data_IF_564230134806
#
_entry.id   IF_564230134806
#
_cell.length_a   1.000
_cell.length_b   1.000
_cell.length_c   1.000
_cell.angle_alpha   90.00
_cell.angle_beta   90.00
_cell.angle_gamma   90.00
#
_symmetry.space_group_name_H-M   'P 1'
#
loop_
_entity.id
_entity.type
_entity.pdbx_description
1 polymer ?
#
# COMPACT_ATOMS: atom_id res chain seq x y z
N UNK A 1 -15.53 9.36 8.38
CA UNK A 1 -15.58 9.84 7.11
C UNK A 1 -15.87 11.71 7.92
N UNK A 2 -14.76 12.43 6.71
CA UNK A 2 -15.04 13.92 7.28
C UNK A 2 -14.90 14.68 5.43
N UNK A 3 -15.71 15.53 5.32
CA UNK A 3 -15.90 15.96 3.82
C UNK A 3 -15.53 17.69 4.12
N UNK A 4 -14.57 18.29 3.04
CA UNK A 4 -14.11 19.34 3.02
C UNK A 4 -15.23 20.35 2.21
N UNK A 5 -15.57 21.55 2.43
CA UNK A 5 -16.40 22.48 1.14
C UNK A 5 -15.78 23.14 0.54
N UNK A 6 -14.82 23.42 0.48
CA UNK A 6 -13.27 24.26 0.46
C UNK A 6 -13.50 25.24 1.47
N UNK A 7 -13.62 25.46 2.42
CA UNK A 7 -13.57 26.61 3.37
C UNK A 7 -13.29 25.71 4.46
N UNK A 8 -14.20 24.80 4.81
CA UNK A 8 -14.12 23.94 6.25
C UNK A 8 -14.37 22.44 6.04
N UNK A 9 -14.10 21.75 7.34
CA UNK A 9 -13.98 20.55 7.06
C UNK A 9 -15.16 19.92 7.89
N UNK A 10 -16.22 18.79 7.89
CA UNK A 10 -17.24 19.09 8.33
C UNK A 10 -16.48 18.11 9.95
N UNK A 11 -18.09 17.81 10.74
CA UNK A 11 -17.94 16.99 11.83
C UNK A 11 -17.48 15.77 11.55
N UNK A 12 -16.68 14.75 11.92
CA UNK A 12 -16.34 13.20 11.70
C UNK A 12 -17.23 12.38 11.70
N UNK A 13 -17.87 11.44 11.33
CA UNK A 13 -18.70 10.65 11.44
C UNK A 13 -18.46 9.01 10.93
N UNK A 14 -18.79 7.89 11.75
CA UNK A 14 -18.11 7.10 11.59
C UNK A 14 -18.99 6.82 9.86
N UNK A 15 -17.58 6.04 9.00
CA UNK A 15 -18.21 5.19 7.70
C UNK A 15 -19.34 4.34 7.96
N UNK A 16 -20.35 4.04 6.80
CA UNK A 16 -21.23 3.34 6.80
C UNK A 16 -21.13 1.97 6.52
N UNK A 17 -20.13 2.04 6.10
CA UNK A 17 -19.36 0.30 5.72
C UNK A 17 -18.26 -0.11 6.93
N UNK A 18 -18.09 0.55 7.77
CA UNK A 18 -17.55 0.53 8.76
C UNK A 18 -18.35 -0.38 9.99
N UNK A 19 -18.88 -1.27 10.05
CA UNK A 19 -19.64 -1.83 11.45
C UNK A 19 -18.51 -2.32 12.35
N UNK A 20 -19.20 -2.05 13.68
CA UNK A 20 -18.35 -2.04 15.14
C UNK A 20 -17.42 -3.15 15.54
N UNK A 21 -18.43 -4.36 14.89
CA UNK A 21 -17.61 -5.65 15.02
C UNK A 21 -16.25 -6.31 13.98
N UNK A 22 -15.94 -5.48 12.80
CA UNK A 22 -14.90 -5.85 12.09
C UNK A 22 -14.27 -4.22 12.12
N UNK A 23 -12.73 -4.90 11.97
CA UNK A 23 -11.62 -3.88 11.63
C UNK A 23 -11.63 -3.74 10.11
N UNK A 24 -11.61 -2.13 10.01
CA UNK A 24 -11.45 -1.89 8.65
C UNK A 24 -10.60 -0.79 9.00
N UNK A 25 -9.40 -1.09 7.87
CA UNK A 25 -8.29 -0.32 7.88
C UNK A 25 -7.62 -0.07 6.42
N UNK A 26 -6.33 0.65 6.28
CA UNK A 26 -5.66 1.32 5.14
C UNK A 26 -6.40 1.74 3.76
N UNK A 27 -7.12 2.58 4.29
CA UNK A 27 -8.14 2.86 3.06
C UNK A 27 -7.36 3.53 2.28
N UNK A 28 -7.48 3.33 0.71
CA UNK A 28 -6.79 3.64 -0.42
C UNK A 28 -8.10 3.71 -1.85
N UNK A 29 -8.12 5.56 -2.40
CA UNK A 29 -8.97 5.49 -3.36
C UNK A 29 -7.50 5.55 -4.77
N UNK A 30 -8.66 4.45 -5.41
CA UNK A 30 -7.87 3.69 -7.09
C UNK A 30 -8.59 4.46 -7.61
N UNK A 31 -7.68 4.96 -9.32
CA UNK A 31 -8.21 5.62 -10.30
C UNK A 31 -9.70 5.02 -10.43
N UNK A 32 -10.26 4.15 -10.55
CA UNK A 32 -11.50 3.82 -11.07
C UNK A 32 -12.74 5.01 -9.85
N UNK A 33 -12.19 5.15 -8.82
CA UNK A 33 -12.80 6.38 -8.14
C UNK A 33 -13.22 5.19 -6.76
N UNK A 34 -13.50 4.40 -6.83
CA UNK A 34 -13.69 3.15 -5.58
C UNK A 34 -12.94 3.00 -4.65
N UNK A 35 -13.69 3.15 -3.59
CA UNK A 35 -12.45 3.48 -1.85
C UNK A 35 -12.32 1.78 -1.65
N UNK A 36 -11.00 1.23 -1.34
CA UNK A 36 -10.38 -0.18 -1.14
C UNK A 36 -10.39 0.05 0.18
N UNK A 37 -10.19 -0.78 1.11
CA UNK A 37 -9.67 -0.58 2.58
C UNK A 37 -9.42 -2.21 2.84
N UNK A 38 -8.99 -2.92 3.76
CA UNK A 38 -8.59 -3.75 4.46
C UNK A 38 -9.12 -4.13 5.60
N UNK A 39 -10.51 -5.20 5.77
CA UNK A 39 -11.46 -5.69 6.75
C UNK A 39 -11.12 -6.91 6.92
N UNK A 40 -11.61 -6.90 8.01
CA UNK A 40 -11.90 -8.85 8.86
C UNK A 40 -12.84 -9.60 8.66
N UNK A 41 -14.00 -9.22 7.66
CA UNK A 41 -15.01 -9.17 7.77
C UNK A 41 -15.23 -10.75 7.50
N UNK A 42 -16.36 -11.61 7.63
CA UNK A 42 -15.97 -12.88 6.97
C UNK A 42 -16.27 -12.84 5.69
N UNK A 43 -15.90 -13.01 4.32
CA UNK A 43 -16.63 -13.71 3.22
C UNK A 43 -17.33 -15.06 3.37
N UNK A 44 -16.66 -15.71 3.99
CA UNK A 44 -16.87 -17.38 3.92
C UNK A 44 -16.80 -17.71 5.81
N UNK A 45 -17.61 -18.49 6.49
CA UNK A 45 -17.54 -19.27 7.22
C UNK A 45 -16.30 -20.24 7.46
N UNK A 46 -15.05 -19.83 7.03
CA UNK A 46 -13.94 -20.31 7.30
C UNK A 46 -12.71 -18.93 8.32
N UNK A 47 -13.59 -17.86 7.44
CA UNK A 47 -12.15 -16.81 7.51
C UNK A 47 -12.45 -16.12 9.55
N UNK A 48 -11.35 -16.23 9.31
CA UNK A 48 -11.20 -15.71 10.96
C UNK A 48 -10.92 -14.08 11.10
N UNK A 49 -11.15 -13.96 12.48
CA UNK A 49 -10.63 -12.40 12.57
C UNK A 49 -9.25 -11.85 12.18
N UNK A 50 -8.67 -12.83 12.41
CA UNK A 50 -6.80 -12.66 11.68
C UNK A 50 -6.51 -12.49 10.11
N UNK A 51 -7.73 -12.92 9.81
CA UNK A 51 -7.56 -12.67 8.17
C UNK A 51 -8.28 -11.50 7.93
N UNK A 52 -7.49 -10.74 6.96
CA UNK A 52 -7.96 -9.28 6.52
C UNK A 52 -7.81 -9.70 5.04
N UNK A 53 -9.10 -9.28 4.28
CA UNK A 53 -9.42 -9.24 2.78
C UNK A 53 -9.26 -7.93 2.29
N UNK A 54 -9.53 -7.84 0.95
CA UNK A 54 -9.32 -6.77 0.57
C UNK A 54 -10.33 -6.36 0.09
N UNK A 55 -11.17 -5.23 0.55
CA UNK A 55 -12.83 -4.98 -0.09
C UNK A 55 -12.92 -3.78 -1.01
N UNK A 56 -14.08 -3.39 -1.41
CA UNK A 56 -14.23 -1.73 -1.66
C UNK A 56 -15.58 -1.31 -1.50
N UNK A 57 -15.36 -0.49 -1.59
CA UNK A 57 -17.05 0.41 -1.93
C UNK A 57 -17.21 1.70 -3.23
N UNK A 58 -18.22 1.49 -3.45
CA UNK A 58 -18.19 2.54 -4.45
C UNK A 58 -19.36 4.03 -4.35
N UNK A 59 -18.29 5.06 -4.31
CA UNK A 59 -19.43 6.09 -3.89
C UNK A 59 -20.15 6.52 -4.70
N UNK A 60 -21.52 6.85 -4.30
CA UNK A 60 -22.83 7.08 -4.82
C UNK A 60 -23.33 8.63 -4.60
N UNK A 61 -24.49 8.99 -5.28
CA UNK A 61 -24.79 10.33 -5.22
C UNK A 61 -25.33 10.80 -3.98
N UNK A 62 -25.27 11.92 -3.27
CA UNK A 62 -25.94 12.55 -2.25
C UNK A 62 -24.55 11.89 -0.54
N UNK A 63 -23.85 11.71 -0.26
CA UNK A 63 -22.59 10.95 0.06
C UNK A 63 -22.95 9.45 0.50
N UNK A 64 -24.09 9.17 -0.24
CA UNK A 64 -23.98 7.64 -0.16
C UNK A 64 -22.88 6.57 -0.27
N UNK A 65 -22.59 5.37 -0.20
CA UNK A 65 -21.87 4.27 -0.41
C UNK A 65 -22.53 2.91 -0.66
N UNK A 66 -22.19 2.36 -1.81
CA UNK A 66 -22.08 1.23 -2.35
C UNK A 66 -22.26 -0.13 -0.76
N UNK A 67 -22.84 -1.27 -0.91
CA UNK A 67 -22.34 -2.40 0.12
C UNK A 67 -21.12 -3.02 -0.30
N UNK A 68 -20.33 -3.33 0.62
CA UNK A 68 -18.98 -3.23 0.69
C UNK A 68 -18.46 -4.91 -0.25
N UNK A 69 -17.90 -4.67 -0.78
CA UNK A 69 -17.85 -5.97 -2.12
C UNK A 69 -16.12 -6.32 -1.80
N UNK A 70 -16.42 -7.91 -1.51
CA UNK A 70 -14.79 -8.38 -1.75
C UNK A 70 -13.88 -8.51 -2.73
N UNK A 71 -12.81 -8.32 -2.99
CA UNK A 71 -12.29 -8.31 -4.33
C UNK A 71 -11.51 -9.81 -4.45
N UNK A 72 -12.11 -10.67 -4.58
CA UNK A 72 -12.03 -12.24 -4.75
C UNK A 72 -10.73 -12.68 -5.10
N UNK A 73 -10.57 -12.16 -6.63
CA UNK A 73 -9.55 -12.21 -7.51
C UNK A 73 -8.18 -11.98 -6.84
N UNK A 74 -8.14 -10.71 -6.03
CA UNK A 74 -7.04 -10.74 -5.97
C UNK A 74 -6.76 -11.69 -4.38
N UNK A 75 -7.88 -11.50 -3.14
CA UNK A 75 -6.99 -11.99 -2.00
C UNK A 75 -7.45 -13.49 -2.15
N UNK A 76 -6.30 -13.63 -1.23
CA UNK A 76 -5.65 -15.23 -1.05
C UNK A 76 -6.35 -15.93 0.53
N UNK A 77 -5.99 -16.94 0.62
CA UNK A 77 -6.65 -18.25 2.06
C UNK A 77 -5.66 -17.18 3.77
N UNK A 78 -4.88 -16.27 3.32
CA UNK A 78 -4.15 -15.94 4.01
C UNK A 78 -4.28 -14.08 3.70
N UNK A 79 -3.43 -12.95 4.92
CA UNK A 79 -3.55 -11.78 5.05
C UNK A 79 -3.12 -11.11 3.89
N UNK A 80 -3.76 -10.05 3.50
CA UNK A 80 -3.64 -9.07 2.38
C UNK A 80 -3.47 -7.66 3.41
N UNK A 81 -2.30 -7.14 2.88
CA UNK A 81 -2.46 -5.21 3.86
C UNK A 81 -1.88 -4.83 2.13
N UNK A 82 -2.24 -2.85 3.25
CA UNK A 82 -1.99 -2.29 2.53
C UNK A 82 -1.72 -1.70 1.17
N UNK A 83 -2.37 -1.54 0.33
CA UNK A 83 -2.69 -0.80 -1.05
C UNK A 83 -2.42 0.57 -1.63
N UNK A 84 -1.86 0.15 -2.63
CA UNK A 84 -1.53 1.26 -3.42
C UNK A 84 -1.37 1.16 -5.21
N UNK A 85 -1.99 2.16 -5.35
CA UNK A 85 -2.49 2.50 -7.04
C UNK A 85 -1.60 2.91 -8.07
N UNK A 86 -1.42 2.44 -9.21
CA UNK A 86 -0.87 3.23 -10.58
C UNK A 86 -2.03 4.33 -11.08
N UNK A 87 -1.52 5.11 -11.92
CA UNK A 87 -2.53 5.72 -12.66
C UNK A 87 -3.63 4.64 -13.55
N UNK A 88 -2.76 3.67 -14.00
CA UNK A 88 -3.62 2.84 -15.49
C UNK A 88 -4.61 1.78 -14.17
N UNK A 89 -4.12 1.67 -12.78
CA UNK A 89 -5.44 0.96 -11.97
C UNK A 89 -4.51 -0.39 -11.69
N UNK A 90 -3.28 -0.49 -11.74
CA UNK A 90 -2.58 -1.69 -11.18
C UNK A 90 -2.63 -1.66 -9.77
N UNK A 91 -2.96 -2.18 -9.28
CA UNK A 91 -3.05 -2.53 -7.46
C UNK A 91 -1.39 -3.17 -7.53
N UNK A 92 -0.55 -2.78 -6.32
CA UNK A 92 0.39 -2.79 -5.23
C UNK A 92 -0.45 -3.57 -3.98
N UNK A 93 -0.13 -4.45 -3.52
CA UNK A 93 -0.60 -4.76 -2.23
C UNK A 93 0.80 -5.77 -1.41
N UNK A 94 1.03 -5.57 -0.18
CA UNK A 94 1.23 -6.57 0.59
C UNK A 94 0.54 -7.98 1.36
N UNK A 95 1.27 -9.24 1.08
CA UNK A 95 0.87 -10.25 1.31
C UNK A 95 1.51 -11.39 1.80
N UNK A 96 1.01 -12.53 2.67
CA UNK A 96 1.35 -13.41 3.19
C UNK A 96 0.76 -14.65 2.57
N UNK A 97 0.90 -14.80 1.05
CA UNK A 97 0.04 -15.83 0.74
C UNK A 97 1.54 -16.92 0.03
N UNK A 98 1.16 -17.90 0.32
CA UNK A 98 2.19 -19.55 0.16
C UNK A 98 3.11 -18.95 -1.33
N UNK A 99 4.11 -19.68 -0.99
CA UNK A 99 4.99 -19.38 -2.69
C UNK A 99 5.72 -18.14 -2.13
N UNK A 100 5.64 -17.01 -2.08
CA UNK A 100 6.65 -16.12 -1.66
C UNK A 100 7.83 -16.25 -1.21
N UNK A 101 8.95 -15.42 -1.21
CA UNK A 101 10.35 -15.31 -0.73
C UNK A 101 10.56 -15.30 0.71
N UNK A 102 9.41 -14.60 2.22
CA UNK A 102 9.99 -14.10 3.09
C UNK A 102 8.81 -14.74 3.78
N UNK A 103 8.07 -13.30 4.91
CA UNK A 103 7.04 -13.85 5.71
C UNK A 103 5.61 -13.31 4.92
N UNK A 104 5.80 -11.66 4.48
CA UNK A 104 5.35 -11.25 3.65
C UNK A 104 6.18 -10.28 2.59
N UNK A 105 5.52 -10.75 1.69
CA UNK A 105 5.94 -10.05 0.34
C UNK A 105 4.79 -8.59 -0.35
N UNK A 106 5.70 -8.29 -1.00
CA UNK A 106 4.87 -7.42 -2.20
C UNK A 106 4.28 -8.30 -3.70
N UNK A 107 3.06 -7.83 -4.28
CA UNK A 107 2.79 -8.29 -5.30
C UNK A 107 1.93 -6.86 -6.23
N UNK A 108 1.77 -7.44 -7.45
CA UNK A 108 1.20 -6.46 -8.36
C UNK A 108 -0.03 -7.43 -9.07
N UNK A 109 -1.19 -6.84 -8.56
CA UNK A 109 -2.50 -7.19 -9.65
C UNK A 109 -2.72 -5.88 -10.54
N UNK A 110 -2.45 -6.85 -11.75
CA UNK A 110 -2.80 -5.82 -12.55
C UNK A 110 -4.51 -5.64 -13.47
N UNK A 111 -4.96 -4.12 -13.50
CA UNK A 111 -5.92 -4.07 -14.01
C UNK A 111 -6.19 -3.81 -15.84
N UNK A 112 -7.07 -5.37 -15.82
CA UNK A 112 -7.08 -4.66 -17.50
C UNK A 112 -8.68 -5.28 -17.82
N UNK A 113 -9.16 -4.71 -18.99
CA UNK A 113 -10.69 -4.35 -19.34
C UNK A 113 -11.58 -4.34 -18.21
N UNK A 114 -11.18 -3.48 -17.16
CA UNK A 114 -12.53 -3.19 -16.09
C UNK A 114 -12.13 -4.38 -14.97
N UNK A 115 -11.19 -5.64 -15.25
CA UNK A 115 -10.84 -6.11 -13.60
C UNK A 115 -9.79 -6.13 -13.38
N UNK A 116 -9.57 -6.48 -12.06
CA UNK A 116 -7.95 -6.79 -11.49
C UNK A 116 -7.80 -8.27 -12.03
N UNK A 117 -6.59 -8.80 -12.07
CA UNK A 117 -5.98 -10.05 -12.23
C UNK A 117 -5.37 -10.58 -10.99
N UNK A 118 -5.38 -12.30 -11.02
CA UNK A 118 -4.58 -12.66 -9.83
C UNK A 118 -3.43 -11.88 -9.36
N UNK A 119 -2.96 -11.79 -8.68
CA UNK A 119 -1.50 -11.08 -8.13
C UNK A 119 -0.80 -11.89 -8.07
N UNK A 120 0.62 -11.31 -8.85
CA UNK A 120 1.91 -11.65 -9.42
C UNK A 120 3.02 -11.04 -8.33
N UNK A 121 3.90 -12.08 -7.48
CA UNK A 121 5.00 -11.62 -6.94
C UNK A 121 5.93 -10.69 -7.51
N UNK A 122 6.36 -9.71 -6.97
CA UNK A 122 7.40 -8.91 -8.03
C UNK A 122 8.15 -9.40 -7.68
N UNK A 123 8.96 -10.36 -7.38
CA UNK A 123 10.20 -11.46 -7.31
C UNK A 123 11.35 -11.02 -6.95
N UNK A 124 12.37 -11.43 -6.46
CA UNK A 124 13.70 -10.88 -5.20
C UNK A 124 14.50 -9.68 -5.95
N UNK A 125 13.87 -9.13 -6.70
CA UNK A 125 14.40 -7.35 -6.33
C UNK A 125 13.69 -6.78 -5.42
N UNK A 126 12.41 -7.18 -5.30
CA UNK A 126 11.88 -6.47 -3.98
C UNK A 126 11.55 -7.19 -3.12
N UNK A 127 11.01 -8.42 -3.03
CA UNK A 127 11.05 -9.46 -2.10
C UNK A 127 12.08 -10.33 -1.66
N UNK A 128 12.53 -10.67 -0.61
CA UNK A 128 13.47 -11.29 0.54
C UNK A 128 13.34 -12.27 1.18
N UNK A 129 14.39 -12.95 1.76
CA UNK A 129 13.61 -14.07 3.07
C UNK A 129 13.26 -12.99 4.36
N UNK A 130 13.02 -11.38 4.08
CA UNK A 130 12.37 -10.50 5.36
C UNK A 130 11.08 -10.69 5.05
N UNK A 131 9.90 -9.34 5.90
CA UNK A 131 8.75 -8.79 5.81
C UNK A 131 8.87 -7.82 4.74
N UNK A 132 8.68 -7.96 3.29
CA UNK A 132 8.34 -6.38 2.87
C UNK A 132 6.47 -6.46 2.31
N UNK A 133 6.65 -4.89 2.55
CA UNK A 133 4.92 -4.67 3.28
C UNK A 133 4.47 -3.30 2.15
N UNK A 134 3.56 -2.95 2.66
CA UNK A 134 3.01 -0.98 2.88
C UNK A 134 3.82 -0.46 1.03
N UNK A 135 3.44 -1.44 0.22
CA UNK A 135 3.81 -0.50 -1.22
C UNK A 135 3.32 0.59 -1.28
N UNK A 136 4.27 1.61 -1.85
CA UNK A 136 3.67 2.97 -2.36
C UNK A 136 3.76 3.21 -3.53
N UNK A 137 3.59 3.10 -4.35
CA UNK A 137 3.79 2.66 -6.04
C UNK A 137 3.56 4.84 -6.28
N UNK A 138 4.61 5.29 -7.63
CA UNK A 138 4.13 6.21 -8.18
C UNK A 138 3.22 6.12 -9.71
N UNK A 139 2.63 7.23 -9.79
CA UNK A 139 1.35 6.98 -10.74
C UNK A 139 1.71 6.46 -12.09
N UNK A 140 3.06 6.67 -12.53
CA UNK A 140 4.07 6.51 -13.67
C UNK A 140 4.34 4.96 -13.60
N UNK A 141 4.37 4.16 -12.68
CA UNK A 141 5.00 2.91 -11.84
C UNK A 141 6.53 2.93 -12.53
N UNK A 142 7.11 4.17 -12.13
CA UNK A 142 8.49 4.20 -12.06
C UNK A 142 9.74 4.01 -11.26
N UNK A 143 8.95 4.53 -10.12
CA UNK A 143 9.00 4.36 -8.67
C UNK A 143 8.85 3.55 -7.55
N UNK A 144 8.82 3.05 -6.58
CA UNK A 144 8.29 2.59 -5.50
C UNK A 144 9.03 2.88 -4.31
N UNK A 145 8.94 3.47 -3.19
CA UNK A 145 8.75 2.94 -1.81
C UNK A 145 8.08 1.74 -1.24
N UNK A 146 8.65 1.21 -0.11
CA UNK A 146 8.17 0.17 0.36
C UNK A 146 8.65 0.09 2.01
N UNK A 147 8.30 -0.95 3.02
CA UNK A 147 8.80 -0.81 3.81
C UNK A 147 9.65 -2.65 3.76
N UNK A 148 10.29 -2.61 4.32
CA UNK A 148 10.99 -3.94 5.06
C UNK A 148 11.59 -4.27 6.52
N UNK A 149 11.57 -5.35 7.03
CA UNK A 149 11.19 -5.47 8.56
C UNK A 149 12.89 -5.99 8.98
N UNK A 150 13.82 -5.84 10.21
CA UNK A 150 14.55 -6.79 10.63
C UNK A 150 15.68 -7.13 9.16
N UNK A 151 16.14 -6.16 8.60
CA UNK A 151 17.23 -6.55 7.29
C UNK A 151 18.41 -6.48 8.21
N UNK A 152 19.85 -6.91 7.64
CA UNK A 152 20.59 -6.43 7.86
C UNK A 152 21.32 -5.08 8.04
N UNK A 153 20.84 -4.26 7.03
CA UNK A 153 21.08 -3.05 6.55
C UNK A 153 20.33 -1.99 6.75
N UNK A 154 19.36 -2.41 7.58
CA UNK A 154 18.40 -1.68 8.26
C UNK A 154 19.02 -0.91 9.73
N UNK A 155 18.16 0.36 9.75
CA UNK A 155 18.60 1.09 10.92
C UNK A 155 17.46 0.95 12.11
N UNK A 156 16.62 0.44 11.96
CA UNK A 156 15.30 -0.36 12.60
C UNK A 156 15.05 -1.22 12.80
N UNK A 157 13.79 -1.73 13.51
CA UNK A 157 13.03 -2.75 13.31
C UNK A 157 11.95 -2.97 11.95
N UNK A 158 12.08 -1.62 11.35
CA UNK A 158 11.36 -1.73 9.99
C UNK A 158 12.24 -0.21 9.25
N UNK A 159 12.38 -0.32 8.09
CA UNK A 159 12.69 1.03 7.12
C UNK A 159 12.04 1.14 6.09
N UNK A 160 12.17 2.17 5.78
CA UNK A 160 11.75 2.24 4.04
C UNK A 160 13.13 2.39 3.15
N UNK A 161 12.68 1.07 2.18
CA UNK A 161 13.16 1.09 0.85
C UNK A 161 12.91 1.69 -0.09
N UNK A 162 14.23 1.79 -1.29
CA UNK A 162 13.57 2.38 -2.82
C UNK A 162 13.56 1.53 -3.62
N UNK A 163 13.18 1.61 -4.44
CA UNK A 163 13.40 1.24 -5.79
C UNK A 163 12.49 1.58 -7.28
N UNK A 164 13.50 1.51 -8.24
CA UNK A 164 13.39 1.91 -9.93
C UNK A 164 13.26 0.81 -10.89
N UNK A 165 12.62 1.04 -11.92
CA UNK A 165 12.56 0.62 -13.19
C UNK A 165 14.03 0.80 -13.27
N UNK A 166 14.88 -0.10 -14.14
CA UNK A 166 15.54 0.10 -15.28
C UNK A 166 15.45 0.35 -16.86
N UNK A 167 16.02 0.40 -17.34
CA UNK A 167 15.84 0.75 -18.95
C UNK A 167 14.96 -0.40 -19.64
N UNK A 168 14.90 -1.85 -18.90
CA UNK A 168 14.20 -3.12 -19.78
C UNK A 168 13.14 -3.09 -18.97
N UNK A 169 12.37 -2.13 -18.32
CA UNK A 169 11.25 -2.03 -17.28
C UNK A 169 11.49 -3.58 -16.69
N UNK A 170 12.61 -3.79 -15.42
CA UNK A 170 12.72 -4.66 -14.66
C UNK A 170 12.92 -3.67 -13.03
N UNK A 171 12.38 -4.18 -12.42
CA UNK A 171 12.69 -3.23 -10.44
C UNK A 171 13.97 -3.64 -10.72
N UNK A 172 15.00 -2.74 -10.27
CA UNK A 172 16.26 -2.71 -9.91
C UNK A 172 15.54 -3.17 -8.35
N UNK A 173 16.89 -3.86 -7.57
CA UNK A 173 17.05 -4.17 -5.95
C UNK A 173 16.56 -3.29 -5.45
N UNK A 174 15.65 -3.06 -4.52
CA UNK A 174 15.51 -2.17 -3.06
C UNK A 174 16.23 -2.05 -2.70
N UNK A 175 16.75 -0.66 -2.28
CA UNK A 175 17.69 -0.31 -1.30
C UNK A 175 17.09 0.29 -0.16
N UNK A 176 17.75 0.26 0.77
CA UNK A 176 17.72 0.61 2.15
C UNK A 176 17.76 2.39 2.10
N UNK A 177 16.76 3.08 2.34
CA UNK A 177 17.03 4.62 1.78
C UNK A 177 17.64 5.62 3.03
N UNK A 178 18.02 5.03 3.86
CA UNK A 178 18.93 5.59 5.37
C UNK A 178 18.18 6.76 5.46
N UNK A 179 19.21 7.45 6.09
CA UNK A 179 18.55 9.16 6.75
C UNK A 179 18.14 10.24 5.55
N UNK A 180 17.52 10.80 5.60
CA UNK A 180 16.47 11.31 6.66
C UNK A 180 15.08 10.28 6.98
N UNK A 181 14.93 9.12 6.15
CA UNK A 181 13.66 8.42 5.95
C UNK A 181 13.90 7.76 7.17
N UNK A 182 14.97 6.69 7.51
CA UNK A 182 14.98 5.79 8.52
C UNK A 182 15.16 6.25 9.98
N UNK A 183 14.77 6.15 11.17
CA UNK A 183 14.85 6.21 12.14
C UNK A 183 16.10 5.08 12.47
N UNK A 184 16.31 5.04 14.00
CA UNK A 184 16.74 3.83 14.53
C UNK A 184 15.70 3.22 15.36
N UNK A 185 14.64 3.13 14.76
CA UNK A 185 13.23 2.65 15.67
C UNK A 185 12.32 1.93 14.27
N UNK A 186 10.63 2.24 14.26
CA UNK A 186 10.45 2.14 12.78
C UNK A 186 10.09 3.02 11.44
N UNK A 187 9.87 2.74 10.43
CA UNK A 187 9.04 3.72 9.42
C UNK A 187 7.77 2.54 8.70
N UNK A 188 6.96 3.31 8.96
CA UNK A 188 5.80 2.74 8.65
C UNK A 188 4.85 3.56 7.49
N UNK A 189 3.56 2.80 6.52
CA UNK A 189 2.70 3.15 6.77
C UNK A 189 2.82 4.37 5.00
N UNK A 190 3.83 3.91 4.28
CA UNK A 190 4.46 5.03 3.06
C UNK A 190 3.26 5.43 1.94
N UNK A 191 2.72 6.94 2.29
CA UNK A 191 1.90 7.02 1.26
C UNK A 191 2.02 8.47 0.48
N UNK A 192 1.95 8.71 -0.93
CA UNK A 192 2.49 9.58 -1.93
C UNK A 192 0.80 10.33 -2.10
N UNK A 193 1.11 11.65 -2.20
CA UNK A 193 0.12 12.61 -2.25
C UNK A 193 -0.44 12.80 -3.83
N UNK A 194 -1.57 13.02 -3.91
CA UNK A 194 -1.97 12.68 -5.30
C UNK A 194 -1.21 13.86 -6.63
N UNK A 195 -0.64 15.05 -5.60
CA UNK A 195 -0.08 16.09 -6.33
C UNK A 195 1.31 16.34 -6.40
N UNK A 196 1.43 14.78 -5.88
CA UNK A 196 3.08 14.51 -6.27
C UNK A 196 4.07 15.29 -5.37
N UNK A 197 3.78 16.42 -4.94
CA UNK A 197 4.24 17.51 -3.86
C UNK A 197 5.29 16.54 -2.46
N UNK A 198 4.28 16.18 -1.94
CA UNK A 198 4.64 15.47 -0.17
C UNK A 198 4.59 13.86 -0.54
N UNK A 199 5.48 12.99 0.18
CA UNK A 199 5.75 11.39 0.49
C UNK A 199 5.34 11.86 2.23
N UNK A 200 4.38 10.92 2.70
CA UNK A 200 4.09 11.15 3.98
C UNK A 200 4.62 8.95 5.23
N UNK A 201 4.60 9.21 6.40
CA UNK A 201 5.19 7.86 6.52
C UNK A 201 4.90 8.31 7.88
N UNK A 202 4.88 7.16 8.58
CA UNK A 202 4.83 7.38 10.03
C UNK A 202 5.79 6.61 10.58
N UNK A 203 6.71 7.18 11.74
CA UNK A 203 7.63 7.46 12.33
C UNK A 203 7.74 7.43 13.62
N UNK A 204 8.03 6.78 15.15
CA UNK A 204 8.13 7.09 16.04
C UNK A 204 7.02 7.76 17.06
N UNK A 205 5.66 7.17 16.01
CA UNK A 205 4.08 7.68 16.84
C UNK A 205 3.94 9.31 15.99
N UNK A 206 4.55 9.56 15.67
CA UNK A 206 4.14 10.74 14.48
C UNK A 206 4.18 10.36 13.05
N UNK A 207 3.34 11.85 12.59
CA UNK A 207 3.38 11.87 10.95
C UNK A 207 4.50 12.24 10.47
N UNK A 208 5.58 11.92 9.48
CA UNK A 208 6.77 12.61 8.41
C UNK A 208 6.40 12.88 7.63
N UNK A 209 6.86 13.68 7.04
CA UNK A 209 7.22 14.00 5.32
C UNK A 209 7.97 14.73 4.77
N UNK A 210 7.86 14.29 3.13
CA UNK A 210 9.25 14.45 2.64
C UNK A 210 8.70 15.21 1.31
N UNK A 211 9.49 15.71 0.57
CA UNK A 211 9.56 15.93 -0.76
C UNK A 211 9.02 15.08 -1.24
N UNK A 212 8.53 14.82 -1.91
CA UNK A 212 8.42 13.83 -3.08
C UNK A 212 9.50 13.53 -4.48
N UNK A 213 9.90 14.55 -5.06
CA UNK A 213 11.01 15.06 -5.60
C UNK A 213 12.46 14.60 -5.20
N UNK A 214 12.62 14.84 -3.35
CA UNK A 214 13.61 14.37 -2.75
C UNK A 214 13.82 12.96 -2.60
N UNK A 215 12.52 12.39 -2.02
CA UNK A 215 12.54 10.88 -2.50
C UNK A 215 12.94 10.60 -3.84
N UNK A 216 12.18 10.64 -5.00
CA UNK A 216 12.92 10.34 -6.06
C UNK A 216 14.55 10.59 -6.50
N UNK A 217 15.10 11.66 -6.21
CA UNK A 217 16.23 11.49 -6.24
C UNK A 217 17.17 10.98 -5.44
N UNK A 218 16.61 10.43 -3.95
CA UNK A 218 17.29 9.67 -3.24
C UNK A 218 17.09 8.45 -3.61
N UNK A 219 16.20 7.80 -4.43
CA UNK A 219 16.37 6.74 -5.10
C UNK A 219 17.07 6.77 -6.37
N UNK A 220 16.59 7.44 -7.14
CA UNK A 220 18.00 7.34 -8.22
C UNK A 220 19.74 7.16 -7.72
N UNK A 221 20.08 8.47 -7.01
CA UNK A 221 20.94 8.05 -6.23
C UNK A 221 21.96 6.85 -6.06
N UNK A 222 20.63 5.90 -5.33
CA UNK A 222 21.27 4.87 -4.28
C UNK A 222 20.58 3.50 -5.51
N UNK A 223 19.87 2.96 -5.89
CA UNK A 223 19.48 2.53 -7.32
C UNK A 223 20.28 2.45 -8.41
N UNK A 224 21.20 2.03 -8.50
CA UNK A 224 22.26 2.16 -9.79
C UNK A 224 22.21 0.74 -10.78
N UNK A 225 22.03 1.24 -11.73
CA UNK A 225 21.71 -0.18 -12.72
C UNK A 225 23.11 -1.18 -13.05
#
# INVERSE_FOLDING_TARGET
MITYDGKKWSEPIVAPFSKDKYSVADPAFAPDGKLYFISNRPKTAKDTLSDFDIWYVIPLPDDQWSAPENLTIVNSDSVEYYMSFAKNGNMYLGSARVGGFGMEDIYISRYVNGQYTKPENLGPAINSAYSEHDPCIWPDEDFMIFKSENTPDGYGEADLYGTKLDKNKKWLKGVNMGKPFNTNTYEYCAYLAPDLKYFFFSSERDVRWIGADFARRRINELCVE
#
